data_IF_827233727051
#
_entry.id   IF_827233727051
#
_cell.length_a   1.000
_cell.length_b   1.000
_cell.length_c   1.000
_cell.angle_alpha   90.00
_cell.angle_beta   90.00
_cell.angle_gamma   90.00
#
_symmetry.space_group_name_H-M   'P 1'
#
loop_
_entity.id
_entity.type
_entity.pdbx_description
1 polymer ?
#
# COMPACT_ATOMS: atom_id res chain seq x y z
N UNK A 1 -20.89 1.16 -54.77
CA UNK A 1 -20.61 0.16 -54.51
C UNK A 1 -18.96 -0.18 -54.96
N UNK A 2 -18.41 -0.16 -53.72
CA UNK A 2 -16.90 -0.67 -54.49
C UNK A 2 -16.43 -1.98 -53.13
N UNK A 3 -16.34 -2.84 -53.77
CA UNK A 3 -16.21 -3.93 -53.17
C UNK A 3 -15.08 -4.13 -53.05
N UNK A 4 -14.52 -3.72 -51.77
CA UNK A 4 -12.82 -4.17 -51.61
C UNK A 4 -12.62 -5.61 -51.16
N UNK A 5 -11.63 -6.11 -51.87
CA UNK A 5 -11.61 -7.38 -51.75
C UNK A 5 -10.10 -7.42 -50.90
N UNK A 6 -10.33 -7.89 -49.60
CA UNK A 6 -9.06 -7.70 -48.62
C UNK A 6 -8.13 -9.32 -48.72
N UNK A 7 -7.41 -9.50 -49.40
CA UNK A 7 -6.75 -10.56 -49.80
C UNK A 7 -5.53 -11.15 -47.81
N UNK A 8 -6.08 -12.02 -48.04
CA UNK A 8 -5.38 -12.59 -46.21
C UNK A 8 -4.17 -13.53 -46.31
N UNK A 9 -3.34 -12.14 -46.60
CA UNK A 9 -1.87 -12.96 -45.95
C UNK A 9 -1.84 -13.22 -44.64
N UNK A 10 -1.67 -14.41 -44.43
CA UNK A 10 -1.19 -15.38 -43.56
C UNK A 10 -0.10 -15.46 -43.14
N UNK A 11 0.99 -14.07 -42.70
CA UNK A 11 2.44 -14.66 -42.39
C UNK A 11 2.53 -15.59 -40.96
N UNK A 12 2.50 -16.47 -41.03
CA UNK A 12 3.25 -17.36 -40.30
C UNK A 12 4.15 -16.86 -39.27
N UNK A 13 4.01 -15.99 -38.30
CA UNK A 13 5.27 -15.53 -37.55
C UNK A 13 5.38 -16.30 -36.18
N UNK A 14 6.29 -17.31 -36.21
CA UNK A 14 6.70 -18.21 -35.32
C UNK A 14 6.73 -17.61 -34.26
N UNK A 15 5.95 -17.50 -33.19
CA UNK A 15 6.39 -16.27 -32.05
C UNK A 15 7.87 -17.31 -30.86
N UNK A 16 9.29 -16.87 -30.91
CA UNK A 16 9.72 -16.97 -29.70
C UNK A 16 9.76 -16.53 -28.52
N UNK A 17 8.63 -17.21 -27.91
CA UNK A 17 8.48 -17.25 -26.17
C UNK A 17 9.93 -17.09 -25.52
N UNK A 18 10.48 -15.44 -25.14
CA UNK A 18 11.23 -15.05 -24.57
C UNK A 18 10.69 -15.73 -23.27
N UNK A 19 10.50 -16.39 -22.25
CA UNK A 19 10.52 -16.03 -20.62
C UNK A 19 11.61 -15.95 -20.63
N UNK A 20 11.07 -14.35 -20.51
CA UNK A 20 11.66 -13.50 -19.38
C UNK A 20 11.30 -13.90 -17.34
N UNK A 21 11.86 -15.16 -17.48
CA UNK A 21 11.59 -15.59 -15.71
C UNK A 21 12.17 -14.73 -14.63
N UNK A 22 11.57 -13.78 -14.41
CA UNK A 22 12.37 -13.11 -13.23
C UNK A 22 12.18 -13.84 -12.08
N UNK A 23 12.66 -14.47 -11.51
CA UNK A 23 13.29 -15.15 -10.75
C UNK A 23 14.11 -14.13 -9.73
N UNK A 24 13.27 -13.04 -8.90
CA UNK A 24 13.32 -12.93 -7.47
C UNK A 24 12.82 -13.53 -6.56
N UNK A 25 13.33 -14.88 -6.47
CA UNK A 25 12.72 -15.94 -5.10
C UNK A 25 14.57 -15.65 -4.28
N UNK A 26 14.22 -14.49 -3.63
CA UNK A 26 15.44 -14.58 -2.64
C UNK A 26 14.76 -15.59 -2.01
N UNK A 27 16.09 -16.79 -1.76
CA UNK A 27 15.44 -17.85 -1.22
C UNK A 27 16.23 -17.50 0.34
N UNK A 28 15.41 -17.76 0.95
CA UNK A 28 16.04 -17.48 2.48
C UNK A 28 16.89 -19.09 2.78
N UNK A 29 18.02 -19.57 3.12
CA UNK A 29 18.66 -20.16 3.15
C UNK A 29 18.28 -20.47 4.73
N UNK A 30 17.28 -21.90 4.60
CA UNK A 30 16.87 -22.62 6.50
C UNK A 30 18.18 -23.20 6.28
N UNK A 31 18.84 -23.03 7.94
CA UNK A 31 19.38 -24.19 8.71
C UNK A 31 20.62 -23.36 9.20
N UNK A 32 20.86 -23.09 10.28
CA UNK A 32 21.31 -23.78 11.81
C UNK A 32 21.27 -23.17 12.89
N UNK A 33 20.16 -24.30 13.36
CA UNK A 33 20.02 -24.40 14.91
C UNK A 33 20.87 -23.90 15.47
N UNK A 34 21.10 -22.90 16.23
CA UNK A 34 21.84 -22.32 17.39
C UNK A 34 20.71 -21.83 18.41
N UNK A 35 20.49 -22.63 19.49
CA UNK A 35 20.25 -22.00 20.83
C UNK A 35 20.85 -20.66 21.48
N UNK A 36 20.10 -19.35 21.01
CA UNK A 36 20.17 -18.21 21.43
C UNK A 36 18.73 -17.58 21.17
N UNK A 37 18.13 -17.41 22.67
CA UNK A 37 17.26 -16.69 22.76
C UNK A 37 17.56 -15.32 22.00
N UNK A 38 16.88 -15.77 21.39
CA UNK A 38 16.69 -14.16 20.37
C UNK A 38 15.43 -13.65 21.13
N UNK A 39 15.51 -12.74 21.67
CA UNK A 39 14.36 -11.84 22.46
C UNK A 39 14.06 -10.94 20.94
N UNK A 40 12.93 -11.50 20.27
CA UNK A 40 11.96 -10.67 19.66
C UNK A 40 12.22 -9.35 20.18
N UNK A 41 12.94 -8.39 19.73
CA UNK A 41 12.37 -6.66 20.36
C UNK A 41 10.72 -6.55 20.14
N UNK A 42 9.96 -6.85 20.82
CA UNK A 42 8.52 -6.04 21.24
C UNK A 42 8.77 -4.83 20.49
N UNK A 43 8.19 -4.70 19.26
CA UNK A 43 8.39 -3.29 18.43
C UNK A 43 6.66 -3.14 19.18
N UNK A 44 7.33 -2.20 20.14
CA UNK A 44 5.97 -1.72 20.59
C UNK A 44 5.10 -0.91 19.58
N UNK A 45 3.81 -0.73 19.49
CA UNK A 45 3.40 -0.05 18.30
C UNK A 45 3.75 1.25 18.51
N UNK A 46 4.73 1.92 17.22
CA UNK A 46 4.81 2.94 17.65
C UNK A 46 3.54 3.82 17.62
N UNK A 47 3.57 4.55 18.47
CA UNK A 47 2.80 5.32 18.92
C UNK A 47 2.64 6.50 18.69
N UNK A 48 2.11 7.10 17.31
CA UNK A 48 2.62 8.55 16.93
C UNK A 48 1.70 9.39 17.74
N UNK A 49 2.43 10.51 18.38
CA UNK A 49 2.00 11.60 18.87
C UNK A 49 0.94 12.46 18.20
N UNK A 50 0.01 12.34 18.85
CA UNK A 50 -1.54 13.31 18.70
C UNK A 50 -1.05 14.78 17.76
N UNK A 51 -0.18 15.67 18.30
CA UNK A 51 0.31 16.54 17.64
C UNK A 51 0.93 16.91 16.49
N UNK A 52 1.26 15.26 16.07
CA UNK A 52 1.70 15.41 15.03
C UNK A 52 0.97 15.39 13.66
N UNK A 53 -0.45 15.14 13.90
CA UNK A 53 -0.91 14.54 12.79
C UNK A 53 -2.11 16.27 12.88
N UNK A 54 -2.86 16.17 11.81
CA UNK A 54 -3.70 17.75 11.45
C UNK A 54 -5.49 17.21 11.80
N UNK A 55 -5.86 15.89 11.39
CA UNK A 55 -7.30 15.19 11.84
C UNK A 55 -7.30 15.11 13.29
N UNK A 56 -8.93 15.25 13.23
CA UNK A 56 -9.36 14.54 14.92
C UNK A 56 -9.77 12.89 14.60
N UNK A 57 -10.20 12.81 13.50
CA UNK A 57 -10.74 11.25 13.34
C UNK A 57 -9.87 10.65 12.98
N UNK A 58 -10.21 9.67 12.44
CA UNK A 58 -9.83 8.26 11.36
C UNK A 58 -10.74 8.58 9.96
N UNK A 59 -10.03 9.21 8.92
CA UNK A 59 -11.19 9.35 8.04
C UNK A 59 -11.89 7.92 7.30
N UNK A 60 -11.33 6.93 7.73
CA UNK A 60 -11.45 5.31 6.91
C UNK A 60 -12.88 4.73 7.58
N UNK A 61 -12.33 4.91 9.57
CA UNK A 61 -13.30 4.33 10.39
C UNK A 61 -13.82 4.98 11.15
N UNK A 62 -13.17 6.64 11.54
CA UNK A 62 -14.24 7.47 12.12
C UNK A 62 -13.61 7.46 13.57
N UNK A 63 -12.47 6.86 14.04
CA UNK A 63 -12.10 6.30 14.89
C UNK A 63 -11.29 7.63 15.54
N UNK A 64 -11.45 8.40 16.95
CA UNK A 64 -11.14 9.60 17.00
C UNK A 64 -8.88 9.24 17.29
N UNK A 65 -8.36 10.03 16.97
CA UNK A 65 -7.13 10.25 16.85
C UNK A 65 -6.40 9.84 18.19
N UNK A 66 -7.48 10.45 19.38
CA UNK A 66 -7.02 10.16 20.55
C UNK A 66 -7.18 9.10 21.61
N UNK A 67 -7.95 8.47 20.72
CA UNK A 67 -8.28 6.45 21.16
C UNK A 67 -6.20 5.46 20.86
N UNK A 68 -5.83 6.84 19.59
CA UNK A 68 -4.36 6.02 19.43
C UNK A 68 -4.25 6.17 17.77
N UNK A 69 -2.90 6.21 17.07
CA UNK A 69 -2.56 6.28 16.05
C UNK A 69 -1.69 5.16 15.32
N UNK A 70 -2.23 4.16 14.80
CA UNK A 70 -1.13 3.47 14.23
C UNK A 70 -0.27 3.49 13.05
N UNK A 71 -1.10 4.38 12.62
CA UNK A 71 -0.48 4.66 10.86
C UNK A 71 -0.10 5.88 10.69
N UNK A 72 0.36 6.76 9.75
CA UNK A 72 0.31 7.93 9.02
C UNK A 72 0.54 8.19 7.79
N UNK A 73 0.00 9.38 6.83
CA UNK A 73 -0.20 9.61 5.77
C UNK A 73 0.18 11.19 5.25
N UNK A 74 0.65 11.45 4.64
CA UNK A 74 0.89 13.03 4.47
C UNK A 74 0.38 13.27 2.81
N UNK A 75 -0.70 13.75 3.13
CA UNK A 75 -1.28 14.48 1.55
C UNK A 75 -2.09 16.29 1.67
N UNK A 76 -1.83 16.53 0.57
CA UNK A 76 -1.71 18.28 0.56
C UNK A 76 -1.39 18.76 1.57
N UNK A 77 -0.26 18.55 1.91
CA UNK A 77 0.61 19.02 3.42
C UNK A 77 -0.06 19.20 4.19
N UNK A 78 -0.62 17.91 4.53
CA UNK A 78 -1.26 17.83 6.05
C UNK A 78 -1.09 16.22 6.40
N UNK A 79 -1.03 16.26 7.36
CA UNK A 79 -0.28 14.88 8.01
C UNK A 79 -1.80 14.16 8.70
N UNK A 80 -1.82 12.64 8.02
CA UNK A 80 -3.57 12.31 8.53
C UNK A 80 -2.83 11.05 9.35
N UNK A 81 -3.56 10.94 10.57
CA UNK A 81 -3.11 9.82 11.26
C UNK A 81 -4.48 8.96 11.50
N UNK A 82 -4.00 7.71 11.15
CA UNK A 82 -4.89 6.52 11.10
C UNK A 82 -4.64 5.41 12.30
N UNK A 83 -5.87 4.63 12.35
CA UNK A 83 -6.22 4.01 14.14
C UNK A 83 -5.35 2.32 13.72
N UNK A 84 -5.00 2.37 12.30
CA UNK A 84 -4.17 1.52 11.81
C UNK A 84 -3.56 1.26 9.96
N UNK A 85 -2.73 0.37 10.12
CA UNK A 85 -2.42 0.54 8.70
C UNK A 85 -3.07 0.24 7.29
N UNK A 86 -4.27 -0.38 7.55
CA UNK A 86 -5.49 -0.99 6.92
C UNK A 86 -6.42 0.34 6.48
N UNK A 87 -6.68 0.62 7.57
CA UNK A 87 -7.24 2.43 7.69
C UNK A 87 -6.35 3.02 6.63
N UNK A 88 -5.15 3.32 6.81
CA UNK A 88 -3.96 4.16 5.91
C UNK A 88 -4.41 3.70 4.25
N UNK A 89 -4.20 2.19 4.08
CA UNK A 89 -4.58 1.38 2.85
C UNK A 89 -5.95 2.00 1.85
N UNK A 90 -6.68 1.74 3.07
CA UNK A 90 -8.46 2.06 2.63
C UNK A 90 -8.40 3.87 2.05
N UNK A 91 -7.73 4.72 2.71
CA UNK A 91 -7.54 5.91 2.70
C UNK A 91 -6.96 6.11 0.87
N UNK A 92 -5.55 5.45 1.10
CA UNK A 92 -5.00 6.36 -0.28
C UNK A 92 -5.42 5.58 -1.39
N UNK A 93 -6.47 4.08 -1.20
CA UNK A 93 -7.25 3.97 -2.60
C UNK A 93 -7.19 4.78 -3.53
N UNK A 94 -8.59 5.68 -3.13
CA UNK A 94 -8.62 7.31 -3.44
C UNK A 94 -8.74 8.39 -2.47
N UNK A 95 -7.27 8.79 -2.54
CA UNK A 95 -6.97 9.71 -1.51
C UNK A 95 -7.48 11.41 -1.81
N UNK A 96 -7.83 11.80 -3.34
CA UNK A 96 -8.15 12.80 -3.54
C UNK A 96 -9.53 13.00 -2.81
N UNK A 97 -10.51 11.84 -3.26
CA UNK A 97 -12.17 12.06 -2.46
C UNK A 97 -12.34 11.46 -0.99
N UNK A 98 -11.16 11.05 -0.35
CA UNK A 98 -11.03 10.24 1.04
C UNK A 98 -10.35 11.67 1.68
N UNK A 99 -9.93 12.29 1.61
CA UNK A 99 -9.37 13.73 2.07
C UNK A 99 -10.54 14.49 2.08
N UNK A 100 -11.56 14.52 1.46
CA UNK A 100 -12.69 15.61 1.10
C UNK A 100 -13.42 15.60 2.85
N UNK A 101 -13.68 14.62 3.05
CA UNK A 101 -14.08 13.77 4.13
C UNK A 101 -13.39 13.99 5.26
N UNK A 102 -11.93 14.13 5.42
CA UNK A 102 -11.27 14.40 6.60
C UNK A 102 -11.81 15.40 8.21
N UNK A 103 -12.27 15.10 8.98
CA UNK A 103 -12.15 16.24 9.86
C UNK A 103 -11.08 16.61 10.41
N UNK A 104 -10.66 18.05 10.16
CA UNK A 104 -9.51 18.94 10.77
C UNK A 104 -9.47 19.76 11.96
N UNK A 105 -8.33 19.32 12.84
CA UNK A 105 -7.77 20.41 13.63
C UNK A 105 -8.00 22.11 13.56
N UNK A 106 -8.99 22.40 14.50
CA UNK A 106 -9.46 24.23 14.78
C UNK A 106 -8.22 24.93 14.94
#
# INVERSE_FOLDING_TARGET
MKKMKIATLISLTTLLFIACENKNQKESPAEKKDTTMVVEPKVDPVKYNIALVDNVKDPSCGMPVTAGIGDTAHFNNKTIGFCSKECKDFFLKDAAKNFTAVEWKK
#
